data_IF_111511433237
#
_entry.id   IF_111511433237
#
_cell.length_a   1.000
_cell.length_b   1.000
_cell.length_c   1.000
_cell.angle_alpha   90.00
_cell.angle_beta   90.00
_cell.angle_gamma   90.00
#
_symmetry.space_group_name_H-M   'P 1'
#
loop_
_entity.id
_entity.type
_entity.pdbx_description
1 polymer ?
#
# COMPACT_ATOMS: atom_id res chain seq x y z
N UNK A 1 5.41 39.83 -15.51
CA UNK A 1 5.48 38.67 -16.11
C UNK A 1 6.10 37.53 -15.21
N UNK A 2 5.16 36.81 -14.56
CA UNK A 2 5.03 36.34 -13.52
C UNK A 2 4.99 34.70 -14.28
N UNK A 3 6.33 34.02 -14.31
CA UNK A 3 6.70 32.47 -14.48
C UNK A 3 5.48 32.11 -13.41
N UNK A 4 4.50 31.63 -14.42
CA UNK A 4 3.69 30.40 -13.60
C UNK A 4 4.62 29.02 -14.06
N UNK A 5 4.76 29.01 -12.51
CA UNK A 5 5.59 27.86 -12.27
C UNK A 5 4.25 26.14 -12.06
N UNK A 6 4.59 25.70 -13.26
CA UNK A 6 4.03 24.43 -13.34
C UNK A 6 4.29 23.57 -12.08
N UNK A 7 3.56 24.08 -11.04
CA UNK A 7 3.54 23.27 -10.08
C UNK A 7 2.96 21.91 -10.77
N UNK A 8 3.98 20.88 -10.88
CA UNK A 8 3.59 19.73 -11.03
C UNK A 8 3.00 18.94 -9.53
N UNK A 9 1.86 18.49 -9.58
CA UNK A 9 0.51 18.59 -8.89
C UNK A 9 1.45 17.90 -7.62
N UNK A 10 1.08 18.62 -6.19
CA UNK A 10 1.36 18.47 -4.98
C UNK A 10 0.35 17.10 -4.54
N UNK A 11 1.64 15.72 -4.95
CA UNK A 11 0.70 14.43 -4.61
C UNK A 11 -0.51 14.74 -3.65
N UNK A 12 -1.37 14.38 -3.43
CA UNK A 12 -2.39 14.78 -2.13
C UNK A 12 -1.93 13.65 -1.25
N UNK A 13 -1.26 13.70 -0.26
CA UNK A 13 -0.74 12.83 0.84
C UNK A 13 -1.22 11.93 1.14
N UNK A 14 -2.86 11.97 1.05
CA UNK A 14 -4.07 10.77 1.36
C UNK A 14 -4.14 9.90 0.34
N UNK A 15 -3.53 10.59 -0.75
CA UNK A 15 -3.80 9.61 -1.84
C UNK A 15 -2.69 8.31 -2.35
N UNK A 16 -1.71 9.29 -1.81
CA UNK A 16 -0.15 8.67 -1.28
C UNK A 16 -0.28 7.49 -0.46
N UNK A 17 -0.90 7.79 0.87
CA UNK A 17 -1.15 6.83 1.93
C UNK A 17 -2.23 5.78 1.52
N UNK A 18 -3.26 6.05 0.55
CA UNK A 18 -4.17 4.96 -0.07
C UNK A 18 -3.54 4.02 -0.93
N UNK A 19 -2.59 4.47 -2.17
CA UNK A 19 -1.71 3.92 -2.91
C UNK A 19 -0.75 2.97 -1.68
N UNK A 20 -0.43 3.66 -0.66
CA UNK A 20 0.70 2.69 0.14
C UNK A 20 -0.26 1.60 0.38
N UNK A 21 -1.19 1.61 0.96
CA UNK A 21 -2.27 0.83 1.21
C UNK A 21 -2.40 -0.35 0.54
N UNK A 22 -3.00 0.19 -1.31
CA UNK A 22 -3.23 -0.95 -2.08
C UNK A 22 -2.17 -1.71 -2.26
N UNK A 23 -0.73 -0.73 -2.64
CA UNK A 23 0.10 -2.17 -3.06
C UNK A 23 0.42 -2.53 -1.87
N UNK A 24 0.58 -2.47 -0.68
CA UNK A 24 1.06 -3.67 0.38
C UNK A 24 0.06 -4.69 -0.24
N UNK A 25 -1.53 -4.64 0.04
CA UNK A 25 -2.62 -5.68 -0.30
C UNK A 25 -2.30 -6.43 -1.68
N UNK A 26 -2.45 -5.64 -2.82
CA UNK A 26 -1.70 -6.92 -3.88
C UNK A 26 -0.25 -7.03 -4.20
N UNK A 27 0.58 -7.13 -3.07
CA UNK A 27 1.66 -7.54 -3.16
C UNK A 27 2.08 -8.87 -3.01
N UNK A 28 1.22 -9.85 -2.32
CA UNK A 28 1.49 -11.40 -2.83
C UNK A 28 0.71 -12.00 -3.58
N UNK A 29 -0.13 -10.93 -4.63
CA UNK A 29 -0.90 -11.08 -5.94
C UNK A 29 -2.54 -11.69 -5.64
N UNK A 30 -2.69 -11.63 -4.94
CA UNK A 30 -4.07 -11.59 -4.42
C UNK A 30 -4.48 -9.86 -3.46
N UNK A 31 -5.80 -10.16 -3.70
CA UNK A 31 -6.40 -8.66 -2.92
C UNK A 31 -7.40 -9.56 -2.27
N UNK A 32 -7.47 -9.84 -1.25
CA UNK A 32 -8.17 -10.37 0.15
C UNK A 32 -9.55 -9.41 0.53
N UNK A 33 -10.66 -9.45 0.46
CA UNK A 33 -11.77 -9.34 1.27
C UNK A 33 -11.61 -8.41 2.42
N UNK A 34 -10.96 -9.08 3.29
CA UNK A 34 -10.48 -8.39 4.92
C UNK A 34 -9.47 -7.39 4.67
N UNK A 35 -8.50 -7.34 4.04
CA UNK A 35 -7.91 -6.16 3.07
C UNK A 35 -8.65 -5.10 2.58
N UNK A 36 -8.86 -5.15 2.03
CA UNK A 36 -10.29 -4.03 1.40
C UNK A 36 -10.99 -3.91 2.60
N UNK A 37 -11.65 -4.98 3.78
CA UNK A 37 -12.30 -4.05 4.42
C UNK A 37 -11.76 -2.82 5.89
N UNK A 38 -10.28 -3.45 5.99
CA UNK A 38 -9.79 -2.79 6.68
C UNK A 38 -9.37 -1.06 5.86
N UNK A 39 -9.22 -1.43 4.45
CA UNK A 39 -8.68 0.02 4.03
C UNK A 39 -9.95 0.94 4.23
N UNK A 40 -11.74 0.57 4.14
CA UNK A 40 -12.80 0.86 4.19
C UNK A 40 -13.10 1.59 5.43
N UNK A 41 -12.60 0.55 6.50
CA UNK A 41 -12.40 0.84 8.19
C UNK A 41 -11.36 2.50 8.19
N UNK A 42 -10.76 2.24 7.92
CA UNK A 42 -9.14 3.39 8.02
C UNK A 42 -9.40 4.49 7.16
N UNK A 43 -10.34 4.77 6.43
CA UNK A 43 -11.06 5.42 5.37
C UNK A 43 -12.35 6.60 6.99
N UNK A 44 -12.89 5.03 7.21
CA UNK A 44 -14.37 5.59 8.11
C UNK A 44 -14.03 6.21 8.84
N UNK A 45 -13.33 5.27 9.57
CA UNK A 45 -13.38 5.43 11.32
C UNK A 45 -11.77 6.42 11.86
N UNK A 46 -10.50 5.70 11.15
CA UNK A 46 -9.92 6.75 11.17
C UNK A 46 -9.44 7.92 10.67
N UNK A 47 -9.84 8.11 9.33
CA UNK A 47 -9.81 9.31 8.27
C UNK A 47 -8.92 9.31 8.15
N UNK A 48 -7.96 7.87 7.81
CA UNK A 48 -6.53 7.63 7.29
C UNK A 48 -6.16 8.85 6.26
N UNK A 49 -7.52 8.51 5.11
CA UNK A 49 -7.33 8.99 3.41
C UNK A 49 -7.64 10.09 3.62
N UNK A 50 -8.23 10.94 4.47
CA UNK A 50 -8.61 12.19 4.61
C UNK A 50 -10.22 12.38 3.75
N UNK A 51 -10.43 13.50 2.76
CA UNK A 51 -11.50 12.86 1.92
C UNK A 51 -11.76 12.47 0.83
N UNK A 52 -10.73 11.69 0.70
CA UNK A 52 -10.91 10.92 -1.01
C UNK A 52 -11.97 10.11 -0.89
N UNK A 53 -12.64 10.01 -2.72
CA UNK A 53 -13.44 9.06 -2.41
C UNK A 53 -13.15 7.68 -2.77
N UNK A 54 -12.57 6.88 -1.57
CA UNK A 54 -12.07 5.53 -1.40
C UNK A 54 -12.52 4.55 -2.51
N UNK A 55 -14.02 4.55 -2.87
CA UNK A 55 -14.09 3.28 -4.08
C UNK A 55 -13.51 3.53 -5.70
N UNK A 56 -14.03 5.08 -5.92
CA UNK A 56 -13.27 5.11 -6.90
C UNK A 56 -11.42 5.10 -6.81
N UNK A 57 -11.14 6.19 -6.00
CA UNK A 57 -9.51 5.87 -5.82
C UNK A 57 -9.30 4.21 -6.01
N UNK A 58 -9.87 3.60 -5.10
CA UNK A 58 -9.57 2.06 -5.77
C UNK A 58 -9.72 1.45 -6.59
N UNK A 59 -10.29 1.68 -7.57
CA UNK A 59 -10.98 1.17 -9.21
C UNK A 59 -10.18 1.63 -9.79
N UNK A 60 -9.43 2.87 -9.97
CA UNK A 60 -8.72 3.48 -10.40
C UNK A 60 -7.46 2.91 -9.99
N UNK A 61 -6.88 2.45 -8.63
CA UNK A 61 -5.70 1.50 -8.67
C UNK A 61 -6.12 0.15 -9.28
N UNK A 62 -6.71 -0.07 -9.22
CA UNK A 62 -6.90 -1.46 -9.54
C UNK A 62 -7.05 -2.15 -11.26
N UNK A 63 -7.37 -0.60 -11.82
CA UNK A 63 -6.97 -0.79 -13.15
C UNK A 63 -5.78 -0.78 -13.28
N UNK A 64 -4.98 0.34 -12.92
CA UNK A 64 -3.56 0.77 -13.05
C UNK A 64 -2.85 -0.47 -12.67
N UNK A 65 -2.86 -1.06 -12.16
CA UNK A 65 -2.34 -2.40 -11.75
C UNK A 65 -2.31 -3.23 -12.56
N UNK A 66 -3.53 -3.95 -13.06
CA UNK A 66 -4.21 -4.48 -14.00
C UNK A 66 -3.58 -4.24 -15.17
N UNK A 67 -3.41 -2.96 -15.98
CA UNK A 67 -3.19 -2.79 -16.80
C UNK A 67 -1.49 -2.95 -16.93
N UNK A 68 -0.78 -2.94 -16.02
CA UNK A 68 0.53 -2.67 -16.15
C UNK A 68 0.89 -2.54 -14.48
N UNK A 69 1.40 -3.73 -14.07
CA UNK A 69 1.19 -3.80 -12.97
C UNK A 69 3.10 -3.17 -12.28
N UNK A 70 3.90 -3.55 -13.49
CA UNK A 70 5.89 -3.03 -13.16
C UNK A 70 6.00 -1.65 -13.35
N UNK A 71 4.67 -1.21 -14.27
CA UNK A 71 4.76 0.04 -14.24
C UNK A 71 4.56 1.24 -12.76
N UNK A 72 2.96 0.36 -12.60
CA UNK A 72 2.01 0.90 -10.78
C UNK A 72 3.64 1.09 -10.36
N UNK A 73 3.90 -0.14 -9.57
CA UNK A 73 4.67 -0.05 -8.36
C UNK A 73 6.04 0.58 -8.94
N UNK A 74 6.27 0.73 -10.01
CA UNK A 74 8.06 1.84 -10.57
C UNK A 74 7.20 3.14 -9.98
N UNK A 75 6.12 3.29 -10.32
CA UNK A 75 5.81 4.74 -10.32
C UNK A 75 5.49 4.81 -8.39
N UNK A 76 4.82 3.82 -7.98
CA UNK A 76 4.38 4.00 -6.76
C UNK A 76 5.89 4.86 -5.89
N UNK A 77 6.76 3.82 -6.35
CA UNK A 77 8.26 3.66 -5.42
C UNK A 77 9.15 5.46 -5.68
N UNK A 78 8.61 5.20 -7.14
CA UNK A 78 9.20 7.00 -7.89
C UNK A 78 8.43 8.03 -7.02
N UNK A 79 7.40 7.85 -6.94
CA UNK A 79 6.60 9.02 -5.92
C UNK A 79 6.94 9.21 -4.28
N UNK A 80 7.11 7.42 -3.54
CA UNK A 80 7.76 7.89 -2.72
C UNK A 80 9.13 8.09 -1.99
N UNK A 81 9.83 8.30 -2.96
CA UNK A 81 11.37 8.82 -3.38
C UNK A 81 11.53 10.40 -3.51
N UNK A 82 10.51 10.94 -4.83
CA UNK A 82 10.53 11.84 -5.41
C UNK A 82 9.52 13.27 -4.12
N UNK A 83 8.85 12.43 -3.45
CA UNK A 83 7.88 13.26 -2.52
C UNK A 83 8.97 13.86 -1.25
N UNK A 84 8.63 15.11 -1.11
CA UNK A 84 8.75 16.17 0.11
C UNK A 84 7.80 15.80 1.16
N UNK A 85 8.50 14.84 2.05
CA UNK A 85 7.54 14.62 3.10
C UNK A 85 8.01 14.79 4.38
N UNK A 86 7.04 15.17 5.28
CA UNK A 86 7.57 15.36 7.09
C UNK A 86 8.23 14.25 7.81
N UNK A 87 8.43 13.72 8.91
CA UNK A 87 8.34 13.08 9.36
C UNK A 87 8.03 12.38 9.50
N UNK A 88 6.34 13.26 10.10
CA UNK A 88 5.29 12.88 10.74
C UNK A 88 4.47 11.92 9.15
N UNK A 89 4.84 12.54 8.44
CA UNK A 89 3.93 11.87 7.40
C UNK A 89 4.72 10.47 7.04
N UNK A 90 5.94 10.75 7.14
CA UNK A 90 6.66 9.76 6.43
C UNK A 90 6.44 8.16 7.52
N UNK A 91 6.11 8.62 8.96
CA UNK A 91 5.65 7.56 9.96
C UNK A 91 4.04 7.21 9.60
N UNK A 92 3.31 7.74 9.07
CA UNK A 92 1.82 7.81 8.80
C UNK A 92 1.89 7.00 7.61
N UNK A 93 2.81 6.77 6.30
CA UNK A 93 2.98 6.17 5.51
C UNK A 93 3.47 4.20 6.28
N UNK A 94 4.42 4.74 7.10
CA UNK A 94 4.81 3.30 7.28
C UNK A 94 3.64 2.64 8.51
N UNK A 95 2.86 3.49 8.95
CA UNK A 95 1.48 2.61 9.81
C UNK A 95 0.55 2.59 8.89
N UNK A 96 0.31 3.00 7.99
CA UNK A 96 -0.80 2.37 6.81
C UNK A 96 -0.25 0.89 6.37
N UNK A 97 1.00 1.13 6.08
CA UNK A 97 1.89 -0.45 5.64
C UNK A 97 1.59 -1.56 6.58
N UNK A 98 2.03 -1.13 7.68
CA UNK A 98 2.30 -2.10 8.90
C UNK A 98 1.08 -2.56 9.52
N UNK A 99 -0.48 -1.52 9.30
CA UNK A 99 -1.47 -2.05 9.58
C UNK A 99 -1.97 -3.01 8.36
N UNK A 100 -1.77 -2.74 7.26
CA UNK A 100 -1.95 -3.36 5.88
C UNK A 100 -1.55 -4.92 6.19
N UNK A 101 -0.44 -4.97 6.41
CA UNK A 101 0.31 -6.35 6.10
C UNK A 101 0.07 -6.88 7.28
N UNK A 102 -0.66 -6.23 8.37
CA UNK A 102 -1.10 -7.48 9.16
C UNK A 102 -2.57 -7.60 9.50
N UNK A 103 -3.22 -7.01 8.07
CA UNK A 103 -4.82 -7.36 7.88
C UNK A 103 -5.21 -8.92 8.24
N UNK A 104 -4.69 -9.66 7.66
CA UNK A 104 -4.96 -10.99 6.97
C UNK A 104 -4.46 -11.67 8.10
N UNK A 105 -3.89 -11.64 9.13
CA UNK A 105 -3.10 -12.64 10.36
C UNK A 105 -2.20 -13.64 9.84
N UNK A 106 -1.75 -13.53 8.63
CA UNK A 106 -0.74 -13.84 7.81
C UNK A 106 0.40 -13.03 7.11
N UNK A 107 1.41 -13.30 7.97
CA UNK A 107 2.64 -12.17 7.36
C UNK A 107 3.21 -13.13 6.01
N UNK A 108 3.62 -12.28 4.70
CA UNK A 108 4.27 -13.22 4.44
C UNK A 108 5.65 -12.96 3.74
N UNK A 109 6.51 -13.85 2.95
CA UNK A 109 7.75 -13.21 2.99
C UNK A 109 7.85 -11.96 1.92
N UNK A 110 6.98 -12.09 0.87
CA UNK A 110 6.90 -11.39 -0.09
C UNK A 110 6.31 -10.13 0.50
N UNK A 111 5.41 -9.60 1.42
CA UNK A 111 4.95 -8.45 1.94
C UNK A 111 6.02 -7.69 3.05
N UNK A 112 6.48 -8.85 3.63
CA UNK A 112 8.27 -8.31 4.09
C UNK A 112 9.11 -7.67 3.39
N UNK A 113 9.44 -8.36 2.22
CA UNK A 113 10.30 -7.79 1.16
C UNK A 113 9.89 -6.31 0.70
N UNK A 114 8.34 -6.34 0.47
CA UNK A 114 8.01 -5.34 0.27
C UNK A 114 7.61 -3.88 0.89
N UNK A 115 7.42 -4.36 2.45
CA UNK A 115 7.60 -3.14 3.13
C UNK A 115 9.21 -2.78 3.33
N UNK A 116 10.48 -3.44 3.66
CA UNK A 116 11.98 -3.62 3.36
C UNK A 116 11.95 -1.97 2.01
N UNK A 117 11.71 -2.39 1.04
CA UNK A 117 11.35 -1.46 -0.07
C UNK A 117 11.36 -0.27 0.27
N UNK A 118 9.36 -0.04 1.08
CA UNK A 118 9.02 1.55 1.53
C UNK A 118 9.89 2.12 2.14
N UNK A 119 10.19 1.48 3.03
CA UNK A 119 10.89 1.46 4.18
C UNK A 119 12.38 2.24 3.82
N UNK A 120 12.99 1.87 2.56
CA UNK A 120 14.53 2.01 2.37
C UNK A 120 14.63 3.42 1.45
N UNK A 121 12.86 3.56 1.05
CA UNK A 121 12.65 4.87 0.07
C UNK A 121 12.46 6.26 1.23
N UNK A 122 12.46 6.09 2.61
CA UNK A 122 11.85 6.71 3.12
C UNK A 122 12.96 7.28 4.70
N UNK A 123 12.85 8.05 5.27
CA UNK A 123 14.11 9.09 5.41
C UNK A 123 14.24 8.88 6.90
N UNK A 124 12.21 8.47 7.56
CA UNK A 124 12.72 8.31 9.20
C UNK A 124 13.16 7.50 9.63
N UNK A 125 13.84 7.29 11.22
CA UNK A 125 14.51 6.95 11.67
C UNK A 125 13.67 5.11 11.90
N UNK A 126 14.12 4.24 12.89
CA UNK A 126 13.46 2.50 12.81
C UNK A 126 13.01 3.62 14.24
N UNK A 127 13.25 4.21 15.13
CA UNK A 127 13.02 4.74 17.09
C UNK A 127 11.44 5.28 16.85
N UNK A 128 11.35 5.93 16.19
CA UNK A 128 9.90 6.22 15.64
C UNK A 128 8.86 5.56 15.54
N UNK A 129 9.38 4.41 14.99
CA UNK A 129 8.31 3.41 13.90
C UNK A 129 8.03 2.38 15.09
N UNK A 130 9.29 2.18 15.85
CA UNK A 130 9.32 0.98 16.93
C UNK A 130 8.49 1.39 18.62
N UNK A 131 8.42 2.50 18.92
CA UNK A 131 8.10 3.52 19.92
C UNK A 131 5.90 2.75 19.85
N UNK A 132 5.76 2.57 18.14
CA UNK A 132 4.60 2.57 18.20
C UNK A 132 4.30 1.11 17.95
N UNK A 133 5.23 0.13 17.19
CA UNK A 133 4.96 -0.93 16.48
C UNK A 133 6.57 -1.89 16.81
N UNK A 134 6.61 -2.28 17.99
CA UNK A 134 7.66 -2.64 19.08
C UNK A 134 7.90 -4.13 18.37
N UNK A 135 6.60 -5.09 18.15
CA UNK A 135 6.64 -6.16 17.26
C UNK A 135 7.24 -6.32 16.20
N UNK A 136 7.60 -5.16 15.35
CA UNK A 136 8.27 -4.81 14.02
C UNK A 136 9.47 -4.46 14.18
N UNK A 137 10.60 -5.37 14.81
CA UNK A 137 11.70 -4.83 14.73
C UNK A 137 12.79 -5.88 13.65
N UNK A 138 12.20 -6.95 13.87
CA UNK A 138 12.83 -7.82 13.11
C UNK A 138 12.68 -7.70 11.40
N UNK A 139 11.80 -6.74 10.95
CA UNK A 139 11.31 -5.90 9.49
C UNK A 139 12.16 -4.68 9.37
N UNK A 140 12.66 -4.04 10.11
CA UNK A 140 13.32 -2.84 10.42
C UNK A 140 14.57 -2.87 10.41
N UNK A 141 15.55 -4.32 10.58
CA UNK A 141 16.73 -5.10 10.48
C UNK A 141 17.08 -4.24 8.91
N UNK A 142 18.48 -3.78 8.82
CA UNK A 142 18.97 -3.43 7.68
C UNK A 142 19.40 -4.73 6.74
N UNK A 143 18.77 -5.35 6.05
CA UNK A 143 19.44 -5.95 5.05
C UNK A 143 20.09 -5.49 4.24
N UNK A 144 21.45 -5.83 3.20
CA UNK A 144 22.12 -5.21 2.58
C UNK A 144 21.37 -5.12 1.39
N UNK A 145 20.46 -3.66 1.36
CA UNK A 145 19.50 -3.42 0.11
C UNK A 145 20.01 -2.57 -0.55
N UNK A 146 21.21 -3.17 -1.74
CA UNK A 146 21.83 -2.61 -2.94
C UNK A 146 20.68 -2.71 -3.49
N UNK A 147 20.99 -1.00 -4.19
CA UNK A 147 19.98 -1.39 -5.81
C UNK A 147 19.59 -1.86 -7.04
N UNK A 148 20.86 -2.95 -6.59
CA UNK A 148 21.00 -4.37 -7.40
C UNK A 148 19.65 -5.41 -6.92
N UNK A 149 19.81 -5.22 -5.37
CA UNK A 149 18.67 -5.96 -4.57
C UNK A 149 17.18 -5.34 -4.95
N UNK A 150 17.07 -3.87 -5.03
CA UNK A 150 15.86 -3.53 -5.33
C UNK A 150 15.31 -3.98 -6.51
N UNK A 151 16.32 -3.63 -7.48
CA UNK A 151 15.69 -4.29 -9.11
C UNK A 151 15.58 -5.85 -9.30
N UNK A 152 16.40 -6.46 -8.44
CA UNK A 152 16.10 -8.05 -8.55
C UNK A 152 14.55 -8.46 -8.02
N UNK A 153 14.28 -7.57 -6.55
CA UNK A 153 12.71 -7.69 -6.15
C UNK A 153 11.57 -6.83 -6.56
N UNK A 154 11.64 -6.05 -7.26
CA UNK A 154 11.10 -5.53 -8.47
C UNK A 154 10.66 -6.99 -9.18
N UNK A 155 11.91 -6.92 -10.28
CA UNK A 155 12.01 -8.28 -10.84
C UNK A 155 10.72 -9.60 -10.41
N UNK A 156 11.75 -9.76 -9.69
CA UNK A 156 10.84 -11.40 -8.80
C UNK A 156 9.58 -11.42 -8.45
N UNK A 157 9.34 -9.94 -7.67
CA UNK A 157 7.92 -9.83 -7.55
C UNK A 157 6.73 -9.87 -8.96
N UNK A 158 7.36 -9.14 -9.71
CA UNK A 158 6.32 -9.71 -10.74
C UNK A 158 6.29 -11.04 -11.97
N UNK A 159 7.57 -11.57 -12.04
CA UNK A 159 7.71 -12.73 -12.98
C UNK A 159 6.85 -14.36 -12.00
N UNK A 160 6.46 -13.82 -10.61
CA UNK A 160 5.71 -15.08 -9.78
C UNK A 160 4.69 -14.42 -9.39
N UNK A 161 3.98 -13.10 -9.23
CA UNK A 161 2.71 -13.19 -8.32
C UNK A 161 2.16 -12.35 -9.27
N UNK A 162 1.83 -11.83 -10.29
CA UNK A 162 0.81 -11.17 -11.35
C UNK A 162 0.49 -12.16 -12.74
N UNK A 163 0.12 -12.99 -12.90
CA UNK A 163 -0.63 -14.13 -13.72
C UNK A 163 -1.84 -13.74 -13.65
N UNK A 164 -2.21 -13.44 -12.76
CA UNK A 164 -4.10 -13.42 -12.35
C UNK A 164 -4.66 -12.07 -12.59
N UNK A 165 -5.52 -11.14 -13.68
CA UNK A 165 -5.97 -10.09 -13.55
C UNK A 165 -6.75 -10.01 -12.23
N UNK A 166 -6.47 -9.37 -11.05
CA UNK A 166 -7.32 -8.85 -9.88
C UNK A 166 -8.90 -8.55 -10.36
N UNK A 167 -9.45 -9.37 -9.09
CA UNK A 167 -11.52 -9.22 -9.61
C UNK A 167 -11.92 -7.70 -9.23
N UNK A 168 -12.85 -7.05 -9.64
CA UNK A 168 -13.63 -5.94 -9.41
C UNK A 168 -13.72 -5.60 -7.83
N UNK A 169 -13.09 -4.57 -7.07
CA UNK A 169 -13.56 -4.27 -5.87
C UNK A 169 -15.34 -4.61 -5.24
N UNK A 170 -15.97 -3.81 -6.44
CA UNK A 170 -17.43 -3.99 -6.51
C UNK A 170 -18.28 -5.98 -6.32
N UNK A 171 -17.37 -6.66 -6.94
CA UNK A 171 -17.81 -7.68 -7.36
C UNK A 171 -17.69 -8.11 -5.60
N UNK A 172 -16.56 -8.62 -5.03
CA UNK A 172 -16.19 -8.46 -3.72
C UNK A 172 -17.11 -8.19 -2.17
N UNK A 173 -17.63 -6.73 -2.87
CA UNK A 173 -18.69 -6.14 -2.01
C UNK A 173 -20.31 -7.50 -2.06
N UNK A 174 -20.26 -7.14 -3.38
CA UNK A 174 -21.61 -8.02 -3.51
C UNK A 174 -21.87 -9.61 -2.83
N UNK A 175 -20.66 -10.26 -3.12
CA UNK A 175 -20.27 -11.38 -2.46
C UNK A 175 -20.27 -11.34 -0.53
N UNK A 176 -19.98 -9.94 -0.24
CA UNK A 176 -19.36 -10.06 1.16
C UNK A 176 -20.76 -9.66 1.51
N UNK A 177 -21.70 -9.00 0.48
CA UNK A 177 -23.39 -8.81 1.21
C UNK A 177 -24.39 -10.41 1.05
N UNK A 178 -24.14 -10.99 0.61
CA UNK A 178 -24.43 -12.16 0.19
C UNK A 178 -24.16 -13.35 1.59
N UNK A 179 -22.84 -13.32 1.85
CA UNK A 179 -22.29 -14.44 2.88
C UNK A 179 -22.58 -13.39 4.18
N UNK A 180 -22.50 -12.23 4.78
CA UNK A 180 -23.39 -11.79 6.14
C UNK A 180 -24.86 -11.77 5.90
N UNK A 181 -25.54 -12.08 4.72
CA UNK A 181 -26.98 -12.77 4.66
C UNK A 181 -27.24 -14.61 5.08
N UNK A 182 -26.32 -14.64 5.04
CA UNK A 182 -26.30 -16.33 5.28
C UNK A 182 -25.60 -16.74 6.48
N UNK A 183 -24.64 -15.89 6.91
CA UNK A 183 -24.43 -16.00 8.78
C UNK A 183 -25.77 -15.41 9.91
N UNK A 184 -26.75 -15.05 9.06
CA UNK A 184 -27.31 -14.31 9.85
C UNK A 184 -28.54 -14.95 9.54
N UNK A 185 -28.84 -16.44 9.38
CA UNK A 185 -30.04 -17.05 9.32
C UNK A 185 -29.98 -18.21 10.07
N UNK A 186 -29.18 -18.62 11.08
CA UNK A 186 -29.31 -19.75 12.20
C UNK A 186 -29.26 -19.04 13.40
#
# INVERSE_FOLDING_TARGET
>A
MVLKTINMETINFDQLLLKTAFSCMACDGDIDKREVKLIKRLHKEKKTFGEININSEMENLLIAINRDGQQFLKDYFNQLTTSVLSEANELKLIEVAIETIKADNKIEYSEIKFFKVIRSKLKIANKPILEKNPDFEDYLEQDIISDSYLARLQEDFFDTHISNEFELISEIDAETLDSFKQNNEE
#
